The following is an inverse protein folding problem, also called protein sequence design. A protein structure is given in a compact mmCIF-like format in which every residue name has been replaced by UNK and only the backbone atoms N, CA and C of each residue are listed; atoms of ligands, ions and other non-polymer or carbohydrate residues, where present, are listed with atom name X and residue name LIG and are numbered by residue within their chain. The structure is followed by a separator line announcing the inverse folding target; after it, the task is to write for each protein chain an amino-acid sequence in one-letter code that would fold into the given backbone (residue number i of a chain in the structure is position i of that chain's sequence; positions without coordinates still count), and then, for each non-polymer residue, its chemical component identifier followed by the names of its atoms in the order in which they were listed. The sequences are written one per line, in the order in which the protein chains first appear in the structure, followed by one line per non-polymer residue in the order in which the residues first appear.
data_IF_610397322001
#
_entry.id   IF_610397322001
#
_cell.length_a   1.000
_cell.length_b   1.000
_cell.length_c   1.000
_cell.angle_alpha   90.00
_cell.angle_beta   90.00
_cell.angle_gamma   90.00
#
_symmetry.space_group_name_H-M   'P 1'
#
loop_
_entity.id
_entity.type
_entity.pdbx_description
1 polymer ?
#
# COMPACT_ATOMS: atom_id res chain seq x y z
N UNK A 1 -1.88 -4.27 -17.62
CA UNK A 1 -1.46 -5.23 -16.39
C UNK A 1 -0.25 -5.78 -16.92
N UNK A 2 -0.03 -5.97 -16.39
CA UNK A 2 2.16 -6.77 -16.89
C UNK A 2 1.47 -7.69 -15.93
N UNK A 3 1.54 -8.82 -17.14
CA UNK A 3 1.60 -10.39 -16.28
C UNK A 3 2.90 -10.68 -15.86
N UNK A 4 2.73 -11.27 -14.10
CA UNK A 4 3.57 -11.64 -13.48
C UNK A 4 3.81 -12.99 -13.85
N UNK A 5 5.03 -12.53 -14.39
CA UNK A 5 5.68 -14.16 -14.58
C UNK A 5 6.44 -14.87 -13.29
N UNK A 6 6.23 -16.06 -13.23
CA UNK A 6 6.66 -17.17 -11.65
C UNK A 6 7.81 -17.09 -11.92
N UNK A 7 7.78 -17.55 -13.32
CA UNK A 7 9.29 -18.09 -13.68
C UNK A 7 10.48 -17.47 -13.49
N UNK A 8 10.53 -15.76 -13.67
CA UNK A 8 11.03 -15.30 -13.77
C UNK A 8 11.63 -14.48 -12.47
N UNK A 9 11.56 -14.43 -11.33
CA UNK A 9 11.36 -13.70 -9.79
C UNK A 9 12.85 -12.41 -9.80
N UNK A 10 13.56 -12.95 -10.77
CA UNK A 10 14.87 -11.91 -10.90
C UNK A 10 14.70 -10.59 -11.34
N UNK A 11 13.33 -10.63 -12.59
CA UNK A 11 12.58 -9.23 -12.65
C UNK A 11 11.60 -8.34 -11.74
N UNK A 12 11.54 -9.65 -10.68
CA UNK A 12 10.79 -8.80 -9.70
C UNK A 12 11.81 -8.07 -8.67
N UNK A 13 12.61 -8.92 -8.45
CA UNK A 13 14.02 -7.56 -8.23
C UNK A 13 14.78 -6.88 -8.46
N UNK A 14 14.44 -6.22 -9.44
CA UNK A 14 14.46 -5.28 -10.39
C UNK A 14 14.31 -4.27 -10.00
N UNK A 15 15.09 -4.17 -8.12
CA UNK A 15 14.84 -2.90 -7.42
C UNK A 15 15.02 -1.32 -8.05
N UNK A 16 15.42 -1.38 -9.27
CA UNK A 16 15.75 0.28 -9.79
C UNK A 16 14.71 1.33 -9.99
N UNK A 17 13.42 0.62 -10.11
CA UNK A 17 12.58 1.59 -10.37
C UNK A 17 11.20 1.70 -9.50
N UNK A 18 11.72 0.94 -8.20
CA UNK A 18 10.73 1.38 -7.25
C UNK A 18 10.85 2.77 -6.57
N UNK A 19 9.87 3.82 -6.84
CA UNK A 19 10.36 4.82 -6.19
C UNK A 19 10.55 4.77 -4.32
N UNK A 20 9.81 3.87 -4.06
CA UNK A 20 9.80 3.40 -2.28
C UNK A 20 11.40 3.45 -1.82
N UNK A 21 12.25 2.41 -3.03
CA UNK A 21 13.13 2.64 -2.30
C UNK A 21 14.60 3.54 -2.82
N UNK A 22 14.22 4.71 -3.76
CA UNK A 22 14.72 5.56 -4.10
C UNK A 22 14.76 6.70 -2.79
N UNK A 23 13.44 6.58 -2.33
CA UNK A 23 13.15 7.39 -1.07
C UNK A 23 13.84 7.02 -0.02
N UNK A 24 13.85 6.22 0.23
CA UNK A 24 14.88 5.12 1.89
C UNK A 24 16.18 4.86 1.70
N UNK A 25 16.39 4.64 0.35
CA UNK A 25 17.70 4.62 0.34
C UNK A 25 18.84 5.57 0.64
N UNK A 26 18.48 7.40 0.79
CA UNK A 26 19.24 7.92 2.01
C UNK A 26 19.21 7.79 2.83
N UNK A 27 18.06 7.26 3.62
CA UNK A 27 18.45 7.28 5.52
C UNK A 27 19.01 5.64 5.56
N UNK A 28 19.31 4.62 4.51
CA UNK A 28 19.47 3.37 4.85
C UNK A 28 21.09 3.61 4.59
N UNK A 29 21.55 4.67 3.49
CA UNK A 29 23.26 4.52 3.47
C UNK A 29 23.78 5.65 4.78
N UNK A 30 22.87 6.58 5.44
CA UNK A 30 23.33 6.98 6.47
C UNK A 30 23.29 6.72 7.55
N UNK A 31 22.25 5.71 7.83
CA UNK A 31 22.38 4.85 9.17
C UNK A 31 23.90 3.94 9.06
N UNK A 32 24.03 3.02 7.33
CA UNK A 32 25.03 2.17 7.46
C UNK A 32 26.42 2.78 7.14
N UNK A 33 26.58 4.62 7.17
CA UNK A 33 27.70 5.04 7.21
C UNK A 33 27.94 5.37 8.83
N UNK A 34 26.69 5.34 9.76
CA UNK A 34 26.84 6.31 10.67
C UNK A 34 27.47 4.60 11.69
N UNK A 35 26.73 3.39 11.48
CA UNK A 35 27.27 2.61 12.28
C UNK A 35 28.29 2.14 11.94
N UNK A 36 29.05 2.16 10.79
CA UNK A 36 30.04 1.82 10.22
C UNK A 36 31.67 2.72 10.94
N UNK A 37 31.07 3.91 10.84
CA UNK A 37 31.93 4.98 11.60
C UNK A 37 32.04 4.61 13.10
N UNK A 38 30.83 4.49 13.76
CA UNK A 38 30.81 4.47 15.01
C UNK A 38 31.66 2.83 15.49
N UNK A 39 31.42 1.79 14.46
CA UNK A 39 32.17 0.61 14.78
C UNK A 39 33.53 0.91 14.19
N UNK A 40 33.87 1.58 13.15
CA UNK A 40 35.51 1.56 13.44
C UNK A 40 36.32 2.58 14.72
N UNK A 41 35.43 3.44 14.62
CA UNK A 41 36.10 4.36 15.74
C UNK A 41 36.21 3.38 17.18
N UNK A 42 35.34 2.70 17.62
CA UNK A 42 35.58 2.09 18.44
C UNK A 42 36.40 0.52 18.58
N UNK A 43 36.67 0.08 17.14
CA UNK A 43 37.75 -0.89 17.13
C UNK A 43 39.25 -0.37 16.98
N UNK A 44 39.26 0.83 16.35
CA UNK A 44 40.44 1.68 16.61
C UNK A 44 41.23 2.49 17.71
N UNK A 45 40.50 2.94 18.34
CA UNK A 45 40.57 3.68 19.67
C UNK A 45 40.21 3.20 21.00
N UNK A 46 39.03 2.69 21.35
CA UNK A 46 38.71 2.23 22.35
C UNK A 46 39.22 1.15 22.78
N UNK A 47 39.46 -0.22 22.26
CA UNK A 47 40.21 -1.57 22.84
C UNK A 47 39.30 -1.72 24.16
N UNK A 48 37.98 -1.96 24.26
CA UNK A 48 37.11 -1.97 25.34
C UNK A 48 36.60 -3.62 25.16
N UNK A 49 37.32 -3.48 26.29
CA UNK A 49 37.77 -5.47 26.72
C UNK A 49 35.87 -5.95 26.57
N UNK A 50 35.82 -7.01 26.15
CA UNK A 50 34.13 -7.52 25.86
C UNK A 50 33.20 -7.49 26.59
N UNK A 51 33.51 -6.92 27.92
CA UNK A 51 32.71 -6.98 29.26
C UNK A 51 32.61 -5.59 29.72
N UNK A 52 31.72 -4.76 29.91
CA UNK A 52 30.50 -4.40 31.07
C UNK A 52 29.32 -4.15 31.04
N UNK A 53 28.78 -3.46 29.79
CA UNK A 53 27.53 -2.85 29.55
C UNK A 53 26.86 -3.12 27.78
N UNK A 54 28.27 -3.31 27.08
CA UNK A 54 27.16 -2.88 25.99
C UNK A 54 26.90 -4.58 25.20
N UNK A 55 27.27 -5.53 26.17
CA UNK A 55 26.52 -7.25 25.59
C UNK A 55 24.66 -6.84 25.75
N UNK A 56 24.30 -6.08 26.65
CA UNK A 56 22.74 -6.49 26.95
C UNK A 56 21.88 -5.36 25.90
N UNK A 57 22.72 -4.27 25.38
CA UNK A 57 22.14 -3.86 24.40
C UNK A 57 21.52 -4.46 23.46
N UNK A 58 22.31 -5.48 22.92
CA UNK A 58 21.45 -6.65 21.73
C UNK A 58 20.54 -7.59 22.15
N UNK A 59 20.27 -7.21 23.43
CA UNK A 59 19.32 -8.01 24.07
C UNK A 59 18.24 -6.94 23.44
N UNK A 60 18.12 -5.82 24.52
CA UNK A 60 17.01 -4.62 24.57
C UNK A 60 17.23 -4.57 22.95
N UNK A 61 17.85 -4.46 21.95
CA UNK A 61 17.79 -4.24 20.30
C UNK A 61 17.08 -5.32 19.79
N UNK A 62 16.80 -6.50 20.32
CA UNK A 62 16.63 -7.76 19.87
C UNK A 62 14.84 -8.19 20.20
N UNK A 63 14.86 -7.25 21.62
CA UNK A 63 13.31 -7.12 22.16
C UNK A 63 12.61 -5.79 21.20
N UNK A 64 12.68 -4.65 21.13
CA UNK A 64 12.55 -3.82 20.55
C UNK A 64 12.24 -4.02 18.85
N UNK A 65 12.87 -4.97 18.06
CA UNK A 65 12.98 -5.01 16.72
C UNK A 65 11.88 -6.23 16.85
N UNK A 66 11.85 -7.08 17.75
CA UNK A 66 10.81 -8.01 17.87
C UNK A 66 8.86 -7.29 17.66
N UNK A 67 9.05 -6.14 18.93
CA UNK A 67 7.63 -5.29 19.09
C UNK A 67 7.36 -4.52 17.82
N UNK A 68 8.48 -3.71 17.23
CA UNK A 68 8.56 -2.86 16.21
C UNK A 68 7.99 -4.37 14.96
N UNK A 69 8.58 -5.30 15.04
CA UNK A 69 7.95 -6.35 13.72
C UNK A 69 6.55 -6.34 14.06
N UNK A 70 6.27 -6.97 15.02
CA UNK A 70 5.01 -7.36 15.46
C UNK A 70 4.16 -6.32 14.82
N UNK A 71 4.35 -5.06 15.44
CA UNK A 71 3.39 -4.06 15.15
C UNK A 71 3.17 -3.92 13.60
N UNK A 72 4.27 -3.58 12.88
CA UNK A 72 4.09 -3.52 11.57
C UNK A 72 3.15 -4.78 11.05
N UNK A 73 3.63 -5.76 11.14
CA UNK A 73 2.87 -7.05 10.97
C UNK A 73 1.32 -6.66 10.98
N UNK A 74 0.79 -6.24 12.27
CA UNK A 74 -0.93 -5.70 11.90
C UNK A 74 -1.36 -4.73 11.61
N UNK A 75 -0.44 -3.48 11.28
CA UNK A 75 -0.76 -2.45 10.59
C UNK A 75 -0.46 -2.65 8.83
N UNK A 76 0.30 -3.53 8.61
CA UNK A 76 0.64 -3.61 6.94
C UNK A 76 -0.81 -4.81 6.47
N UNK A 77 -1.77 -5.67 7.60
CA UNK A 77 -2.34 -6.53 7.68
C UNK A 77 -3.90 -5.75 7.17
N UNK A 78 -4.03 -5.01 8.50
CA UNK A 78 -5.37 -4.03 8.51
C UNK A 78 -4.85 -3.07 6.90
N UNK A 79 -3.98 -2.41 6.44
CA UNK A 79 -4.06 -2.13 5.48
C UNK A 79 -4.28 -2.62 4.08
N UNK A 80 -3.64 -3.96 4.24
CA UNK A 80 -3.77 -4.80 3.31
C UNK A 80 -5.64 -5.21 3.13
N UNK A 81 -6.22 -5.46 4.44
CA UNK A 81 -7.69 -5.64 4.44
C UNK A 81 -8.35 -4.46 3.97
N UNK A 82 -7.81 -3.27 4.08
CA UNK A 82 -8.56 -1.75 3.60
C UNK A 82 -8.71 -1.84 1.85
N UNK A 83 -7.47 -2.25 1.46
CA UNK A 83 -7.17 -2.14 0.05
C UNK A 83 -7.92 -3.30 -0.50
N UNK A 84 -7.98 -4.22 0.14
CA UNK A 84 -8.61 -5.68 -0.60
C UNK A 84 -10.35 -5.14 -0.22
N UNK A 85 -10.74 -4.57 0.62
CA UNK A 85 -12.44 -4.40 0.77
C UNK A 85 -12.83 -3.28 -0.28
N UNK A 86 -12.17 -1.98 -0.36
CA UNK A 86 -12.04 -1.32 -1.72
C UNK A 86 -12.47 -1.85 -2.80
N UNK A 87 -11.33 -2.83 -3.40
CA UNK A 87 -10.86 -3.42 -4.58
C UNK A 87 -12.51 -4.43 -4.76
N UNK A 88 -12.91 -4.96 -3.62
CA UNK A 88 -14.31 -5.99 -3.52
C UNK A 88 -14.94 -4.86 -4.33
N UNK A 89 -15.18 -3.57 -3.59
CA UNK A 89 -16.66 -3.27 -3.68
C UNK A 89 -16.53 -2.56 -5.18
N UNK A 90 -15.21 -2.44 -5.59
CA UNK A 90 -15.16 -1.58 -6.95
C UNK A 90 -15.57 -2.90 -7.91
N UNK A 91 -15.63 -4.13 -7.82
CA UNK A 91 -15.93 -5.08 -8.11
C UNK A 91 -17.22 -5.56 -8.44
N UNK A 92 -17.91 -5.21 -7.20
CA UNK A 92 -19.44 -4.93 -6.69
C UNK A 92 -20.10 -4.46 -7.54
N UNK A 93 -19.69 -3.21 -7.65
CA UNK A 93 -20.54 -1.97 -8.53
C UNK A 93 -20.18 -1.83 -9.95
N UNK A 94 -19.28 -2.78 -10.44
CA UNK A 94 -19.29 -3.40 -12.00
C UNK A 94 -20.18 -4.52 -12.04
N UNK A 95 -20.26 -5.43 -10.86
CA UNK A 95 -20.97 -6.36 -11.05
C UNK A 95 -22.98 -5.70 -11.09
N UNK A 96 -22.95 -4.76 -10.06
CA UNK A 96 -24.06 -3.95 -10.17
C UNK A 96 -24.69 -3.21 -11.59
N UNK A 97 -23.83 -2.76 -12.11
CA UNK A 97 -23.77 -1.68 -13.23
C UNK A 97 -24.13 -2.51 -14.11
N UNK A 98 -23.71 -3.72 -14.53
CA UNK A 98 -24.12 -4.37 -15.63
C UNK A 98 -25.54 -5.43 -15.35
N UNK A 99 -25.88 -5.75 -13.81
CA UNK A 99 -27.10 -6.28 -13.52
C UNK A 99 -28.24 -4.77 -13.90
N UNK A 100 -28.04 -3.99 -13.14
CA UNK A 100 -29.24 -2.59 -13.64
C UNK A 100 -28.99 -2.35 -15.16
N UNK A 101 -27.84 -2.36 -15.68
CA UNK A 101 -28.43 -2.20 -17.56
C UNK A 101 -29.43 -3.41 -17.90
N UNK A 102 -29.23 -4.52 -17.95
CA UNK A 102 -29.65 -5.94 -17.81
C UNK A 102 -31.20 -5.41 -17.86
N UNK A 103 -31.96 -5.06 -16.55
CA UNK A 103 -32.63 -4.98 -15.98
C UNK A 103 -33.78 -3.83 -17.00
N UNK A 104 -32.77 -2.37 -16.76
CA UNK A 104 -33.36 -1.37 -18.12
C UNK A 104 -33.72 -2.28 -19.14
N UNK A 105 -32.79 -3.07 -19.85
CA UNK A 105 -33.29 -3.45 -20.88
C UNK A 105 -34.64 -4.39 -21.20
N UNK A 106 -34.97 -5.27 -19.82
CA UNK A 106 -35.62 -5.98 -20.12
C UNK A 106 -37.39 -4.48 -19.67
N UNK A 107 -36.92 -3.74 -18.83
CA UNK A 107 -38.19 -3.05 -18.17
C UNK A 107 -38.37 -2.25 -19.53
N UNK A 108 -37.80 -1.73 -20.46
CA UNK A 108 -38.58 -0.76 -21.35
C UNK A 108 -37.59 -1.31 -22.83
N UNK A 109 -38.31 -2.53 -22.91
CA UNK A 109 -37.59 -3.45 -24.49
C UNK A 109 -38.07 -2.38 -25.86
N UNK A 110 -38.67 -1.70 -26.02
CA UNK A 110 -39.00 -1.08 -27.36
C UNK A 110 -38.62 0.49 -27.05
N UNK A 111 -38.29 1.16 -26.12
CA UNK A 111 -37.83 2.58 -25.61
C UNK A 111 -35.95 2.61 -26.32
N UNK A 112 -35.25 2.87 -27.67
CA UNK A 112 -33.97 2.55 -27.37
C UNK A 112 -33.62 4.10 -26.79
N UNK A 113 -34.22 4.88 -26.80
CA UNK A 113 -34.08 6.28 -26.01
C UNK A 113 -33.23 6.26 -24.54
N UNK A 114 -34.34 5.69 -23.68
CA UNK A 114 -34.29 5.30 -22.34
C UNK A 114 -33.32 4.59 -22.16
N UNK A 115 -33.44 3.69 -22.90
CA UNK A 115 -31.69 2.38 -22.46
C UNK A 115 -30.21 3.22 -22.74
N UNK A 116 -30.50 3.81 -23.91
CA UNK A 116 -29.13 4.65 -24.22
C UNK A 116 -28.32 5.74 -23.15
N UNK A 117 -30.19 6.59 -22.42
CA UNK A 117 -30.01 6.90 -21.50
C UNK A 117 -29.12 6.59 -20.25
N UNK A 118 -30.05 5.54 -19.76
CA UNK A 118 -29.25 4.75 -18.79
C UNK A 118 -28.22 4.08 -18.68
N UNK A 119 -27.71 3.47 -19.82
CA UNK A 119 -26.27 2.76 -20.03
C UNK A 119 -25.03 4.10 -20.29
N UNK A 120 -25.52 5.35 -20.76
CA UNK A 120 -24.34 6.47 -19.94
C UNK A 120 -24.64 6.62 -18.79
N UNK A 121 -25.77 6.75 -17.87
CA UNK A 121 -25.60 7.16 -16.40
C UNK A 121 -24.80 6.32 -15.64
N UNK A 122 -25.43 5.02 -15.92
CA UNK A 122 -24.75 4.01 -15.31
C UNK A 122 -23.04 3.88 -15.51
N UNK A 123 -22.68 4.41 -16.70
CA UNK A 123 -20.79 4.70 -17.22
C UNK A 123 -20.84 5.68 -16.43
N UNK A 124 -21.12 7.28 -16.36
CA UNK A 124 -21.44 8.72 -15.86
C UNK A 124 -20.88 8.58 -14.02
N UNK A 125 -21.54 7.84 -13.76
CA UNK A 125 -21.30 7.50 -12.11
C UNK A 125 -20.29 6.85 -11.73
N UNK A 126 -20.24 5.79 -12.69
CA UNK A 126 -18.39 5.00 -12.01
C UNK A 126 -17.83 6.00 -12.18
N UNK A 127 -16.90 6.66 -13.20
CA UNK A 127 -16.01 8.02 -13.10
C UNK A 127 -16.62 8.81 -12.65
N UNK A 128 -17.78 9.54 -12.16
CA UNK A 128 -17.99 10.45 -11.08
C UNK A 128 -17.54 10.16 -9.46
N UNK A 129 -17.81 8.82 -8.96
CA UNK A 129 -17.72 8.14 -8.26
C UNK A 129 -16.01 8.35 -7.92
N UNK A 130 -15.48 8.19 -8.79
CA UNK A 130 -13.78 7.92 -8.82
C UNK A 130 -12.87 9.54 -8.97
N UNK A 131 -13.72 10.39 -9.21
CA UNK A 131 -13.81 11.68 -9.04
C UNK A 131 -13.72 12.36 -7.44
N UNK A 132 -14.93 11.36 -7.79
CA UNK A 132 -15.15 11.99 -6.08
C UNK A 132 -14.78 11.55 -4.82
N UNK A 133 -14.36 10.19 -4.82
CA UNK A 133 -13.11 9.38 -4.20
C UNK A 133 -11.57 9.82 -3.92
N UNK A 134 -11.32 10.99 -5.22
CA UNK A 134 -9.85 11.50 -5.09
C UNK A 134 -9.81 12.65 -4.84
N UNK A 135 -10.75 13.66 -4.47
CA UNK A 135 -10.99 15.17 -3.99
C UNK A 135 -10.09 14.84 -2.45
N UNK A 136 -9.59 16.00 -2.50
CA UNK A 136 -9.08 16.33 -0.92
C UNK A 136 -10.63 16.40 -0.01
N UNK A 137 -11.41 17.52 -0.62
CA UNK A 137 -12.34 17.53 0.62
C UNK A 137 -13.16 16.00 1.23
N UNK A 138 -13.23 15.08 -0.05
CA UNK A 138 -13.77 13.62 0.25
C UNK A 138 -12.57 13.23 1.50
N UNK A 139 -11.49 13.08 1.05
CA UNK A 139 -9.93 12.80 1.79
C UNK A 139 -10.60 12.94 3.69
N UNK A 140 -10.38 14.62 3.49
CA UNK A 140 -10.72 15.10 4.90
C UNK A 140 -12.32 15.05 5.46
N UNK A 141 -13.27 14.91 4.80
CA UNK A 141 -14.62 14.18 5.52
C UNK A 141 -14.24 13.25 5.94
N UNK A 142 -13.69 12.16 5.19
CA UNK A 142 -13.52 10.79 5.76
C UNK A 142 -12.36 10.63 6.93
N UNK A 143 -11.60 11.46 7.11
CA UNK A 143 -10.67 11.93 8.43
C UNK A 143 -11.39 12.23 9.42
N UNK A 144 -12.38 13.24 9.01
CA UNK A 144 -13.13 13.51 10.20
C UNK A 144 -14.00 12.76 11.13
N UNK A 145 -14.35 11.73 11.27
CA UNK A 145 -15.04 10.82 11.58
C UNK A 145 -13.93 9.92 12.33
N UNK A 146 -14.58 9.97 13.91
CA UNK A 146 -13.21 9.51 14.45
C UNK A 146 -13.56 7.91 14.49
#
# INVERSE_FOLDING_TARGET
MRAYDSRNWFRALALHKSDTFRKLLPSVLFAGLFTAGAGWLETQYFHISKTSYVNNLTVMHSLLGFAISMLLVFRTNTAYDRWWEGRKLWGQLVNVSRNTAVKVAAMVPEDAVTRSFYARLIGEFAAELRRHLLLEKTRMEMDSEP
#
